data_IF_691080569240
#
_entry.id   IF_691080569240
#
_cell.length_a   1.000
_cell.length_b   1.000
_cell.length_c   1.000
_cell.angle_alpha   90.00
_cell.angle_beta   90.00
_cell.angle_gamma   90.00
#
_symmetry.space_group_name_H-M   'P 1'
#
loop_
_entity.id
_entity.type
_entity.pdbx_description
1 polymer ?
#
# COMPACT_ATOMS: atom_id res chain seq x y z
N UNK A 1 15.98 7.59 10.52
CA UNK A 1 14.61 8.61 11.07
C UNK A 1 13.27 8.05 10.51
N UNK A 2 12.04 8.05 11.06
CA UNK A 2 10.86 7.53 11.31
C UNK A 2 10.62 8.00 9.97
N UNK A 3 10.16 7.50 8.91
CA UNK A 3 9.39 7.96 7.40
C UNK A 3 7.47 8.11 8.29
N UNK A 4 7.50 9.71 8.24
CA UNK A 4 6.10 10.09 8.50
C UNK A 4 5.42 9.78 7.87
N UNK A 5 5.00 8.60 8.10
CA UNK A 5 3.52 7.90 7.07
C UNK A 5 2.26 8.27 7.44
N UNK A 6 1.49 8.87 6.83
CA UNK A 6 -0.13 9.14 7.46
C UNK A 6 -0.83 8.59 6.46
N UNK A 7 -2.72 8.30 7.13
CA UNK A 7 -3.20 7.38 6.28
C UNK A 7 -4.05 8.78 6.01
N UNK A 8 -3.91 9.08 4.72
CA UNK A 8 -5.07 10.23 3.80
C UNK A 8 -6.67 9.78 3.48
N UNK A 9 -6.52 8.17 2.83
CA UNK A 9 -7.71 7.91 2.29
C UNK A 9 -7.34 6.07 2.13
N UNK A 10 -8.86 5.67 3.12
CA UNK A 10 -8.98 4.09 2.84
C UNK A 10 -10.00 4.01 2.09
N UNK A 11 -10.44 2.74 1.07
CA UNK A 11 -11.53 2.60 0.48
C UNK A 11 -11.56 0.98 0.43
N UNK A 12 -11.87 0.32 0.88
CA UNK A 12 -12.40 -1.18 1.30
C UNK A 12 -13.86 -1.53 0.59
N UNK A 13 -13.35 -2.36 -0.31
CA UNK A 13 -14.24 -2.83 -1.19
C UNK A 13 -14.22 -4.82 -1.07
N UNK A 14 -15.14 -5.14 -1.13
CA UNK A 14 -15.01 -6.64 -0.88
C UNK A 14 -14.03 -7.39 -1.76
N UNK A 15 -13.54 -6.69 -2.46
CA UNK A 15 -13.12 -7.41 -4.02
C UNK A 15 -11.29 -6.76 -3.88
N UNK A 16 -11.37 -5.27 -2.96
CA UNK A 16 -9.84 -4.80 -3.11
C UNK A 16 -9.96 -3.99 -2.18
N UNK A 17 -8.75 -3.78 -1.59
CA UNK A 17 -8.70 -2.03 -0.41
C UNK A 17 -7.43 -1.30 -1.55
N UNK A 18 -8.18 -0.22 -1.19
CA UNK A 18 -7.12 0.89 -1.77
C UNK A 18 -6.98 1.76 -0.13
N UNK A 19 -5.24 2.06 -0.41
CA UNK A 19 -4.89 2.96 0.64
C UNK A 19 -3.93 3.86 -0.18
N UNK A 20 -4.83 5.37 0.52
CA UNK A 20 -3.75 6.52 0.20
C UNK A 20 -2.85 6.87 1.17
N UNK A 21 -1.82 7.25 1.25
CA UNK A 21 -0.68 7.11 2.46
C UNK A 21 0.30 8.28 1.76
N UNK A 22 0.46 9.32 2.76
CA UNK A 22 1.47 10.29 2.68
C UNK A 22 2.73 9.86 3.04
N UNK A 23 3.63 9.73 2.78
CA UNK A 23 4.77 9.71 2.86
C UNK A 23 5.65 10.48 2.92
N UNK A 24 6.50 11.64 3.78
CA UNK A 24 7.43 12.13 3.70
C UNK A 24 6.19 13.37 2.95
N UNK A 25 6.96 13.59 1.89
CA UNK A 25 5.98 14.90 0.69
C UNK A 25 5.57 14.31 0.01
N UNK A 26 5.52 12.78 -0.31
CA UNK A 26 5.20 11.81 -1.54
C UNK A 26 3.58 11.25 -1.17
N UNK A 27 3.02 10.90 -1.69
CA UNK A 27 1.55 10.64 -1.39
C UNK A 27 1.85 9.23 -2.37
N UNK A 28 1.42 8.03 -1.70
CA UNK A 28 1.84 6.85 -2.52
C UNK A 28 0.72 6.14 -2.59
N UNK A 29 -0.20 5.31 -3.36
CA UNK A 29 -1.07 4.33 -3.70
C UNK A 29 -0.80 2.47 -3.42
N UNK A 30 -1.49 2.50 -2.78
CA UNK A 30 -1.14 0.90 -2.46
C UNK A 30 -3.00 0.62 -2.71
N UNK A 31 -2.67 -0.69 -3.40
CA UNK A 31 -3.67 -1.38 -4.16
C UNK A 31 -3.69 -2.65 -3.76
N UNK A 32 -4.59 -3.22 -2.68
CA UNK A 32 -4.58 -5.00 -2.47
C UNK A 32 -5.46 -5.55 -3.27
N UNK A 33 -5.66 -6.14 -3.92
CA UNK A 33 -6.44 -7.11 -4.93
C UNK A 33 -7.21 -8.22 -4.28
N UNK A 34 -6.37 -9.05 -3.08
CA UNK A 34 -6.78 -9.48 -2.23
C UNK A 34 -7.40 -9.38 -0.37
N UNK A 35 -8.42 -8.71 -0.33
CA UNK A 35 -8.79 -8.03 1.31
C UNK A 35 -8.52 -9.08 2.13
N UNK A 36 -8.62 -10.26 2.26
CA UNK A 36 -8.67 -10.88 3.24
C UNK A 36 -6.55 -10.96 3.79
N UNK A 37 -6.16 -10.50 3.18
CA UNK A 37 -4.63 -10.66 3.88
C UNK A 37 -4.82 -9.50 4.79
N UNK A 38 -5.24 -8.46 4.89
CA UNK A 38 -5.42 -7.62 6.07
C UNK A 38 -6.78 -7.80 6.67
N UNK A 39 -6.88 -8.16 8.10
CA UNK A 39 -8.01 -8.53 9.05
C UNK A 39 -9.20 -8.08 9.00
N UNK A 40 -10.41 -7.89 8.64
CA UNK A 40 -11.65 -6.43 8.37
C UNK A 40 -11.28 -5.45 9.37
N UNK A 41 -10.84 -5.84 10.73
CA UNK A 41 -10.98 -4.58 11.92
C UNK A 41 -9.39 -4.17 11.64
N UNK A 42 -8.84 -4.31 10.99
CA UNK A 42 -7.39 -3.97 10.40
C UNK A 42 -7.66 -3.04 9.45
N UNK A 43 -8.49 -3.04 8.41
CA UNK A 43 -8.25 -2.43 7.46
C UNK A 43 -8.77 -1.13 7.11
N UNK A 44 -9.89 -0.72 7.90
CA UNK A 44 -10.25 0.26 8.03
C UNK A 44 -9.33 1.70 9.18
N UNK A 45 -8.66 0.67 10.13
CA UNK A 45 -7.44 1.45 10.97
C UNK A 45 -6.43 1.79 10.54
N UNK A 46 -5.94 3.14 9.75
CA UNK A 46 -4.90 3.80 8.98
C UNK A 46 -3.33 2.97 9.90
N UNK A 47 -3.26 3.41 11.04
CA UNK A 47 -1.83 2.90 12.06
C UNK A 47 -2.01 1.68 11.66
N UNK A 48 -2.95 0.32 11.72
CA UNK A 48 -2.85 -0.89 11.44
C UNK A 48 -2.96 -1.43 10.33
N UNK A 49 -3.15 -0.90 9.54
CA UNK A 49 -3.18 -0.86 7.74
C UNK A 49 -1.60 -0.61 7.59
N UNK A 50 -0.99 0.60 7.81
CA UNK A 50 0.36 0.80 7.87
C UNK A 50 1.06 -0.31 8.33
N UNK A 51 0.94 -0.47 9.93
CA UNK A 51 1.82 -2.22 10.46
C UNK A 51 1.80 -3.09 10.08
N UNK A 52 0.96 -3.70 9.00
CA UNK A 52 0.43 -5.03 8.58
C UNK A 52 1.40 -4.57 7.28
N UNK A 53 0.92 -3.56 6.24
CA UNK A 53 1.57 -3.39 4.99
C UNK A 53 3.23 -3.50 5.13
N UNK A 54 3.65 -2.83 6.12
CA UNK A 54 5.27 -2.17 6.19
C UNK A 54 5.80 -4.00 6.41
N UNK A 55 5.22 -4.84 6.93
CA UNK A 55 6.16 -6.55 6.82
C UNK A 55 6.20 -6.97 5.61
N UNK A 56 5.68 -6.49 4.40
CA UNK A 56 5.87 -6.47 3.06
C UNK A 56 6.94 -6.15 2.94
N UNK A 57 8.39 -6.84 2.18
CA UNK A 57 9.62 -6.51 1.34
C UNK A 57 9.46 -5.71 0.64
N UNK A 58 8.62 -5.21 -0.41
CA UNK A 58 8.34 -4.25 -1.19
C UNK A 58 8.08 -3.11 -0.15
N UNK A 59 7.51 -3.04 1.11
CA UNK A 59 7.24 -1.60 1.41
C UNK A 59 8.64 -1.09 1.61
N UNK A 60 9.40 -1.84 1.72
CA UNK A 60 10.97 -1.52 2.54
C UNK A 60 11.21 -0.65 1.48
N UNK A 61 11.12 -0.58 0.16
CA UNK A 61 11.38 0.08 -0.91
C UNK A 61 10.58 1.41 -0.66
N UNK A 62 11.97 2.66 -0.61
CA UNK A 62 10.54 3.91 -0.66
C UNK A 62 10.08 4.74 -1.76
N UNK A 63 11.10 4.08 -2.79
CA UNK A 63 11.22 4.23 -4.09
C UNK A 63 9.86 4.59 -5.15
N UNK A 64 8.93 3.53 -4.55
CA UNK A 64 7.35 3.60 -5.34
C UNK A 64 6.30 4.32 -5.36
N UNK A 65 5.72 4.68 -6.14
CA UNK A 65 4.44 5.65 -6.18
C UNK A 65 3.39 4.75 -6.08
N UNK A 66 3.41 3.61 -6.63
CA UNK A 66 1.80 2.63 -6.62
C UNK A 66 3.01 1.46 -6.09
N UNK A 67 2.04 0.74 -4.64
CA UNK A 67 2.10 -0.35 -4.84
C UNK A 67 0.74 -1.52 -4.97
N UNK A 68 1.13 -2.25 -5.59
CA UNK A 68 0.29 -3.39 -5.89
C UNK A 68 0.49 -4.99 -4.85
N UNK A 69 -0.80 -5.12 -4.19
CA UNK A 69 -0.23 -6.39 -3.34
C UNK A 69 -1.20 -7.55 -3.60
N UNK A 70 -0.59 -8.34 -4.56
CA UNK A 70 -1.35 -9.54 -5.12
C UNK A 70 -1.14 -10.67 -4.38
N UNK A 71 -2.12 -11.43 -4.19
CA UNK A 71 -1.95 -12.84 -3.44
C UNK A 71 -2.05 -14.02 -4.92
N UNK A 72 -0.70 -14.56 -5.31
CA UNK A 72 -0.03 -15.38 -6.09
C UNK A 72 -0.25 -17.22 -5.13
N UNK A 73 -0.56 -17.79 -5.65
CA UNK A 73 -0.50 -19.49 -5.54
C UNK A 73 0.29 -20.37 -4.50
N UNK A 74 1.75 -18.60 -4.47
CA UNK A 74 2.87 -18.89 -3.81
C UNK A 74 2.94 -18.31 -2.33
N UNK A 75 1.73 -17.36 -2.34
CA UNK A 75 2.23 -16.53 -1.10
C UNK A 75 1.68 -14.60 -1.98
N UNK A 76 2.34 -13.49 -0.76
CA UNK A 76 1.87 -12.40 -1.34
C UNK A 76 3.11 -12.15 -2.19
N UNK A 77 2.86 -11.64 -3.41
CA UNK A 77 3.54 -10.86 -4.47
C UNK A 77 3.33 -9.38 -4.35
N UNK A 78 4.25 -8.86 -3.51
CA UNK A 78 3.89 -7.10 -3.73
C UNK A 78 4.78 -6.75 -5.42
N UNK A 79 4.10 -6.27 -6.26
CA UNK A 79 4.66 -5.42 -7.26
C UNK A 79 4.50 -4.07 -7.05
N UNK A 80 5.80 -4.05 -6.65
CA UNK A 80 5.57 -2.09 -6.75
C UNK A 80 6.20 -1.27 -8.19
N UNK A 81 5.11 -0.60 -8.50
CA UNK A 81 5.75 -0.24 -10.13
C UNK A 81 5.84 1.89 -9.94
N UNK A 82 7.20 2.01 -10.28
CA UNK A 82 7.92 3.08 -9.99
C UNK A 82 7.50 3.63 -11.29
N UNK A 83 6.08 4.31 -11.47
CA UNK A 83 6.11 5.38 -11.92
C UNK A 83 7.25 6.55 -12.07
N UNK A 84 8.52 6.64 -12.23
CA UNK A 84 9.68 7.97 -12.88
C UNK A 84 8.44 8.41 -13.60
N UNK A 85 8.27 9.97 -13.44
CA UNK A 85 7.71 11.02 -13.77
C UNK A 85 6.70 11.12 -14.51
N UNK A 86 5.85 10.94 -14.82
CA UNK A 86 4.98 11.60 -15.84
C UNK A 86 5.85 12.72 -16.74
N UNK A 87 6.28 12.27 -18.05
CA UNK A 87 6.52 13.24 -18.75
C UNK A 87 5.25 14.10 -19.04
N UNK A 88 5.19 15.52 -18.49
CA UNK A 88 5.13 16.59 -19.12
C UNK A 88 4.79 16.25 -20.63
N UNK A 89 3.34 15.85 -21.52
CA UNK A 89 2.80 16.29 -22.73
C UNK A 89 2.18 16.58 -22.50
#
# INVERSE_FOLDING_TARGET
MANMETMLAVESASDYILYRIKRNDQVAYVNISNPDIIPEDSRTYGPSAIAALSKLDAWKDTSWVTLHVHLNEKGLCPEGYFIGSLPNA
#
